data_IF_333829497456
#
_entry.id   IF_333829497456
#
_cell.length_a   1.000
_cell.length_b   1.000
_cell.length_c   1.000
_cell.angle_alpha   90.00
_cell.angle_beta   90.00
_cell.angle_gamma   90.00
#
_symmetry.space_group_name_H-M   'P 1'
#
loop_
_entity.id
_entity.type
_entity.pdbx_description
1 polymer ?
#
# COMPACT_ATOMS: atom_id res chain seq x y z
N UNK A 1 11.79 27.62 6.20
CA UNK A 1 12.04 26.44 6.92
C UNK A 1 13.03 26.74 8.53
N UNK A 2 14.36 27.75 8.09
CA UNK A 2 15.34 28.14 9.06
C UNK A 2 14.49 29.05 10.56
N UNK A 3 13.41 29.68 10.16
CA UNK A 3 12.80 30.49 11.24
C UNK A 3 11.90 29.62 11.96
N UNK A 4 10.75 28.56 11.53
CA UNK A 4 9.88 28.01 11.67
C UNK A 4 10.33 26.53 12.32
N UNK A 5 11.01 25.17 11.88
CA UNK A 5 11.55 24.37 12.12
C UNK A 5 11.83 24.73 13.61
N UNK A 6 12.80 25.14 14.24
CA UNK A 6 13.17 25.37 15.77
C UNK A 6 12.57 25.39 16.41
N UNK A 7 11.65 26.60 16.41
CA UNK A 7 10.47 26.66 17.32
C UNK A 7 9.48 25.31 17.07
N UNK A 8 8.98 24.60 15.93
CA UNK A 8 7.88 23.51 16.14
C UNK A 8 8.61 22.38 16.73
N UNK A 9 9.96 21.95 16.49
CA UNK A 9 10.96 21.05 17.03
C UNK A 9 10.68 21.64 18.78
N UNK A 10 10.97 22.47 19.48
CA UNK A 10 11.02 23.11 20.37
C UNK A 10 10.00 22.51 21.71
N UNK A 11 8.40 23.40 20.10
CA UNK A 11 7.19 22.60 21.11
C UNK A 11 6.66 20.97 20.88
N UNK A 12 7.17 20.78 20.26
CA UNK A 12 7.04 19.15 19.89
C UNK A 12 7.81 18.47 21.18
N UNK A 13 9.12 18.98 21.35
CA UNK A 13 9.81 18.57 22.43
C UNK A 13 9.58 18.55 23.86
N UNK A 14 9.02 20.13 24.27
CA UNK A 14 8.16 20.04 25.30
C UNK A 14 6.77 19.27 25.47
N UNK A 15 6.47 19.34 24.69
CA UNK A 15 5.08 17.98 24.87
C UNK A 15 5.42 16.67 25.48
N UNK A 16 6.20 15.94 24.53
CA UNK A 16 6.90 15.08 24.72
C UNK A 16 7.60 14.66 25.89
N UNK A 17 8.50 15.12 26.25
CA UNK A 17 8.90 15.65 27.57
C UNK A 17 8.33 15.29 28.92
N UNK A 18 6.86 16.31 28.77
CA UNK A 18 5.53 15.66 29.76
C UNK A 18 4.51 14.64 29.74
N UNK A 19 5.14 13.94 28.16
CA UNK A 19 4.53 12.63 28.38
C UNK A 19 5.47 11.64 28.30
N UNK A 20 6.48 11.59 27.82
CA UNK A 20 7.61 10.65 28.36
C UNK A 20 8.51 10.69 29.57
N UNK A 21 8.18 11.56 30.56
CA UNK A 21 8.56 11.74 31.72
C UNK A 21 9.73 10.72 32.23
N UNK A 22 10.95 10.78 32.26
CA UNK A 22 11.63 9.75 32.53
C UNK A 22 12.62 8.79 31.31
N UNK A 23 11.99 9.28 30.78
CA UNK A 23 13.15 8.32 28.96
C UNK A 23 13.82 9.34 28.20
N UNK A 24 13.75 10.76 28.56
CA UNK A 24 14.84 11.58 27.73
C UNK A 24 15.08 12.76 28.36
N UNK A 25 16.19 13.00 28.95
CA UNK A 25 16.07 14.80 29.24
C UNK A 25 16.02 15.13 28.90
N UNK A 26 16.06 16.89 28.92
CA UNK A 26 15.63 18.17 28.35
C UNK A 26 16.91 18.46 27.40
N UNK A 27 18.01 17.93 27.94
CA UNK A 27 19.45 18.15 27.30
C UNK A 27 19.67 17.70 26.22
N UNK A 28 19.39 16.27 26.62
CA UNK A 28 19.73 15.29 25.52
C UNK A 28 18.31 15.40 24.01
N UNK A 29 17.21 15.87 24.20
CA UNK A 29 16.45 16.25 23.40
C UNK A 29 17.13 17.52 22.45
N UNK A 30 17.34 18.91 23.04
CA UNK A 30 18.03 20.21 22.65
C UNK A 30 18.87 19.52 21.54
N UNK A 31 19.83 18.67 21.76
CA UNK A 31 21.42 18.12 21.11
C UNK A 31 20.76 17.58 19.79
N UNK A 32 19.73 16.19 19.87
CA UNK A 32 19.10 15.71 19.23
C UNK A 32 18.33 16.79 17.74
N UNK A 33 17.78 17.17 18.41
CA UNK A 33 17.03 18.48 17.54
C UNK A 33 17.94 19.61 16.74
N UNK A 34 19.04 19.91 17.72
CA UNK A 34 20.08 20.84 16.66
C UNK A 34 20.61 20.19 15.71
N UNK A 35 21.17 18.54 16.08
CA UNK A 35 22.12 17.51 14.91
C UNK A 35 20.94 17.69 13.66
N UNK A 36 19.72 16.91 14.29
CA UNK A 36 18.50 16.77 13.04
C UNK A 36 18.37 18.03 12.38
N UNK A 37 18.36 19.58 12.73
CA UNK A 37 18.18 20.58 11.85
C UNK A 37 19.35 20.60 11.21
N UNK A 38 20.31 20.52 11.25
CA UNK A 38 21.97 20.71 10.61
C UNK A 38 21.72 19.89 9.46
N UNK A 39 21.57 18.65 9.60
CA UNK A 39 21.54 17.53 8.51
C UNK A 39 20.55 17.99 7.76
N UNK A 40 18.92 18.37 8.22
CA UNK A 40 18.06 18.63 7.30
C UNK A 40 18.50 20.10 6.08
N UNK A 41 19.05 21.41 7.21
CA UNK A 41 19.28 22.38 6.46
C UNK A 41 20.46 21.79 5.32
N UNK A 42 21.17 21.05 5.49
CA UNK A 42 22.43 20.68 4.53
C UNK A 42 21.48 19.87 2.91
N UNK A 43 20.23 19.20 3.34
CA UNK A 43 19.54 18.25 2.81
C UNK A 43 19.02 19.08 1.74
N UNK A 44 18.26 20.63 2.31
CA UNK A 44 17.74 20.92 1.06
C UNK A 44 18.40 22.15 0.37
N UNK A 45 19.94 21.98 0.35
CA UNK A 45 20.81 22.37 -0.69
C UNK A 45 20.61 21.14 -2.22
N UNK A 46 19.82 20.25 -1.86
CA UNK A 46 19.94 19.18 -2.98
C UNK A 46 18.46 18.98 -3.15
N UNK A 47 17.25 19.65 -2.76
CA UNK A 47 15.92 19.52 -2.94
C UNK A 47 15.36 21.00 -3.29
N UNK A 48 14.47 20.58 -4.42
CA UNK A 48 13.82 21.74 -4.77
C UNK A 48 12.61 21.97 -4.37
N UNK A 49 12.03 22.86 -3.51
CA UNK A 49 11.10 23.38 -2.86
C UNK A 49 10.11 24.23 -4.22
N UNK A 50 8.78 23.42 -4.67
CA UNK A 50 8.45 23.63 -5.61
C UNK A 50 6.56 23.59 -4.85
N UNK A 51 6.14 25.09 -4.91
CA UNK A 51 4.54 24.67 -5.00
C UNK A 51 4.16 23.83 -5.86
N UNK A 52 3.14 22.90 -5.05
CA UNK A 52 2.33 21.93 -6.17
C UNK A 52 1.37 22.58 -7.44
N UNK A 53 0.73 23.58 -7.54
CA UNK A 53 0.40 24.30 -8.76
C UNK A 53 1.39 24.73 -10.03
N UNK A 54 2.71 24.80 -9.45
CA UNK A 54 3.51 25.16 -10.13
C UNK A 54 4.95 23.70 -10.84
N UNK A 55 3.93 23.20 -10.23
CA UNK A 55 5.23 21.69 -10.65
C UNK A 55 4.12 20.51 -11.35
N UNK A 56 3.01 20.98 -11.03
CA UNK A 56 2.09 19.92 -12.26
C UNK A 56 2.00 21.34 -13.53
N UNK A 57 2.40 22.58 -13.37
CA UNK A 57 2.61 23.33 -14.89
C UNK A 57 3.40 23.20 -15.55
N UNK A 58 4.28 23.22 -14.75
CA UNK A 58 5.64 22.76 -15.54
C UNK A 58 6.14 21.46 -16.20
N UNK A 59 5.45 20.29 -15.42
CA UNK A 59 5.09 18.87 -16.19
C UNK A 59 4.09 18.58 -17.09
N UNK A 60 3.24 19.48 -17.84
CA UNK A 60 1.72 19.51 -18.25
C UNK A 60 2.61 18.65 -19.85
N UNK A 61 1.43 17.59 -19.48
CA UNK A 61 1.64 16.41 -20.59
C UNK A 61 2.76 15.40 -20.42
N UNK A 62 3.36 15.61 -18.82
CA UNK A 62 3.82 14.02 -18.44
C UNK A 62 2.39 13.07 -17.69
N UNK A 63 3.38 11.96 -18.19
CA UNK A 63 2.57 11.22 -17.33
C UNK A 63 2.43 11.08 -16.00
N UNK A 64 1.91 10.68 -14.95
CA UNK A 64 1.87 10.83 -13.22
C UNK A 64 1.50 9.65 -12.50
N UNK A 65 2.22 9.40 -12.07
CA UNK A 65 2.14 7.57 -11.46
C UNK A 65 2.03 8.43 -9.55
N UNK A 66 1.09 8.30 -9.68
CA UNK A 66 0.69 7.98 -7.77
C UNK A 66 0.31 6.57 -7.24
N UNK A 67 1.52 6.24 -6.50
CA UNK A 67 1.64 4.84 -5.71
C UNK A 67 1.53 5.09 -4.22
N UNK A 68 0.29 4.81 -3.51
CA UNK A 68 0.25 4.44 -2.45
C UNK A 68 1.07 3.28 -1.84
N UNK A 69 1.06 3.83 -0.44
CA UNK A 69 1.48 2.17 0.54
C UNK A 69 0.43 1.29 1.44
N UNK A 70 1.20 0.58 1.64
CA UNK A 70 -0.19 -0.47 2.82
C UNK A 70 -1.37 -1.12 1.97
N UNK A 71 -1.89 -1.66 2.90
CA UNK A 71 -3.52 -2.39 1.65
C UNK A 71 -4.49 -1.47 2.68
N UNK A 72 -5.65 -1.27 1.85
CA UNK A 72 -6.65 -0.98 2.32
C UNK A 72 -7.82 -1.55 3.58
N UNK A 73 -7.50 -2.74 4.08
CA UNK A 73 -7.65 -3.25 5.36
C UNK A 73 -6.77 -2.77 6.44
N UNK A 74 -5.60 -1.67 6.09
CA UNK A 74 -4.62 -1.20 7.19
C UNK A 74 -5.24 0.47 7.38
N UNK A 75 -6.03 0.79 5.95
CA UNK A 75 -6.61 2.01 6.21
C UNK A 75 -7.20 2.65 8.01
N UNK A 76 -7.27 3.45 8.09
CA UNK A 76 -7.24 4.38 9.12
C UNK A 76 -8.96 4.94 9.58
N UNK A 77 -9.48 4.31 8.21
CA UNK A 77 -11.05 4.70 8.42
C UNK A 77 -11.80 2.80 8.25
N UNK A 78 -11.19 2.49 7.61
CA UNK A 78 -11.63 1.11 6.41
C UNK A 78 -11.04 0.29 7.21
N UNK A 79 -10.04 -0.21 7.81
CA UNK A 79 -9.45 -1.09 8.22
C UNK A 79 -9.65 -1.83 9.72
N UNK A 80 -9.54 -2.85 10.32
CA UNK A 80 -9.56 -3.36 11.57
C UNK A 80 -9.49 -2.77 12.91
N UNK A 81 -9.77 -1.74 13.08
CA UNK A 81 -9.30 -1.01 14.84
C UNK A 81 -9.63 -1.77 16.03
N UNK A 82 -8.14 -2.18 16.67
CA UNK A 82 -7.07 -1.31 16.76
C UNK A 82 -5.95 -1.19 15.44
N UNK A 83 -5.63 -2.23 14.83
CA UNK A 83 -4.82 -2.69 14.33
C UNK A 83 -4.51 -2.09 13.02
N UNK A 84 -4.58 -0.87 13.37
CA UNK A 84 -4.59 -0.02 11.41
C UNK A 84 -3.26 1.41 11.49
N UNK A 85 -3.33 1.56 10.44
CA UNK A 85 -2.05 2.79 10.50
C UNK A 85 -2.78 4.10 10.05
N UNK A 86 -2.02 4.70 10.70
CA UNK A 86 -2.62 5.92 11.06
C UNK A 86 -2.78 7.05 9.41
N UNK A 87 -3.09 6.53 8.43
CA UNK A 87 -2.95 7.01 7.40
C UNK A 87 -3.99 6.74 6.59
N UNK A 88 -4.45 7.18 5.18
CA UNK A 88 -5.43 7.00 4.35
C UNK A 88 -4.38 5.96 3.46
N UNK A 89 -4.85 4.79 2.49
CA UNK A 89 -3.82 3.73 2.37
C UNK A 89 -4.79 3.55 0.53
N UNK A 90 -6.39 4.24 0.69
CA UNK A 90 -6.77 4.45 -0.59
C UNK A 90 -6.49 5.36 -1.09
N UNK A 91 -6.77 5.62 -2.63
CA UNK A 91 -6.89 6.83 -4.41
C UNK A 91 -7.23 8.21 -2.90
N UNK A 92 -7.85 7.95 -1.92
CA UNK A 92 -8.18 8.83 -1.30
C UNK A 92 -7.23 10.54 -1.55
N UNK A 93 -6.04 10.47 -1.32
CA UNK A 93 -5.27 11.35 -1.31
C UNK A 93 -4.89 11.77 -2.64
N UNK A 94 -4.42 11.04 -3.34
CA UNK A 94 -4.46 10.68 -4.95
C UNK A 94 -5.22 12.08 -5.71
N UNK A 95 -6.93 11.09 -5.70
CA UNK A 95 -8.05 11.64 -6.03
C UNK A 95 -8.00 12.79 -5.80
N UNK A 96 -7.39 13.86 -4.39
CA UNK A 96 -7.52 14.86 -3.75
C UNK A 96 -7.01 15.47 -4.47
N UNK A 97 -5.29 15.62 -4.74
CA UNK A 97 -4.38 16.32 -5.67
C UNK A 97 -4.60 16.35 -7.26
N UNK A 98 -5.40 15.27 -7.79
CA UNK A 98 -5.79 14.98 -8.72
C UNK A 98 -7.31 16.21 -9.10
N UNK A 99 -7.98 16.39 -8.46
CA UNK A 99 -9.26 17.10 -8.15
C UNK A 99 -8.68 18.91 -8.21
N UNK A 100 -7.51 18.64 -7.02
CA UNK A 100 -7.54 20.15 -6.80
C UNK A 100 -6.53 20.79 -8.02
N UNK A 101 -5.64 20.25 -8.68
CA UNK A 101 -5.07 20.62 -10.02
C UNK A 101 -5.63 20.43 -11.26
N UNK A 102 -6.79 19.76 -11.35
CA UNK A 102 -7.62 19.36 -12.90
C UNK A 102 -7.31 18.76 -13.70
N UNK A 103 -6.21 17.63 -12.84
CA UNK A 103 -5.62 16.44 -13.85
C UNK A 103 -6.45 15.79 -14.36
N UNK A 104 -6.31 14.90 -15.29
CA UNK A 104 -6.99 14.05 -16.17
C UNK A 104 -7.11 13.03 -15.29
N UNK A 105 -8.64 12.70 -15.66
CA UNK A 105 -9.37 10.85 -14.47
C UNK A 105 -8.38 9.92 -15.00
N UNK A 106 -7.82 9.71 -13.58
CA UNK A 106 -6.87 8.57 -13.60
C UNK A 106 -7.67 7.21 -13.82
N UNK A 107 -6.18 5.97 -14.26
CA UNK A 107 -6.81 4.86 -14.28
C UNK A 107 -6.44 4.11 -12.82
N UNK A 108 -7.22 3.29 -12.04
CA UNK A 108 -6.72 2.55 -10.42
C UNK A 108 -6.21 1.50 -11.16
N UNK A 109 -5.23 1.40 -10.50
CA UNK A 109 -4.56 -0.02 -10.40
C UNK A 109 -4.28 -0.80 -8.34
N UNK A 110 -5.45 -1.21 -8.75
CA UNK A 110 -5.79 -2.50 -7.13
C UNK A 110 -4.59 -3.57 -6.89
N UNK A 111 -3.54 -2.98 -6.07
CA UNK A 111 -2.46 -3.92 -6.15
C UNK A 111 -2.94 -5.01 -4.64
N UNK A 112 -2.89 -6.36 -4.71
CA UNK A 112 -2.98 -7.58 -4.02
C UNK A 112 -1.82 -8.40 -4.47
N UNK A 113 -1.42 -9.45 -3.05
CA UNK A 113 -0.38 -10.47 -3.43
C UNK A 113 -1.67 -11.69 -3.85
N UNK A 114 -0.97 -12.24 -4.33
CA UNK A 114 -1.76 -13.56 -4.81
C UNK A 114 -2.46 -14.78 -3.64
N UNK A 115 -1.95 -14.19 -2.57
CA UNK A 115 -2.67 -14.60 -0.69
C UNK A 115 -2.74 -13.53 0.04
N UNK A 116 -2.96 -13.61 1.26
CA UNK A 116 -3.49 -12.73 1.98
C UNK A 116 -1.82 -12.73 2.94
N UNK A 117 -1.07 -11.17 3.58
CA UNK A 117 0.08 -11.04 4.17
C UNK A 117 -0.74 -10.13 5.22
N UNK A 118 -0.15 -10.77 6.58
CA UNK A 118 -0.21 -9.59 8.06
C UNK A 118 1.03 -9.82 8.54
N UNK A 119 2.03 -8.68 8.85
CA UNK A 119 2.67 -8.19 9.66
C UNK A 119 2.58 -8.00 11.11
N UNK A 120 2.50 -8.33 12.10
CA UNK A 120 2.46 -7.73 13.58
C UNK A 120 1.13 -8.74 14.53
N UNK A 121 0.12 -7.86 14.63
CA UNK A 121 -1.10 -8.42 15.57
C UNK A 121 -2.09 -8.06 14.45
N UNK A 122 -3.10 -8.32 15.16
CA UNK A 122 -4.83 -7.89 14.52
C UNK A 122 -4.95 -8.84 13.31
N UNK A 123 -6.59 -8.56 13.05
CA UNK A 123 -7.22 -9.83 12.39
C UNK A 123 -6.63 -10.15 10.90
N UNK A 124 -6.18 -11.73 10.68
CA UNK A 124 -6.07 -11.98 9.44
C UNK A 124 -7.28 -13.25 9.16
N UNK A 125 -7.81 -12.83 7.97
CA UNK A 125 -9.37 -14.44 7.57
C UNK A 125 -8.25 -15.63 7.11
N UNK A 126 -9.10 -16.40 6.97
CA UNK A 126 -8.16 -17.77 7.04
C UNK A 126 -6.61 -18.48 7.37
N UNK A 127 -6.60 -17.89 8.14
CA UNK A 127 -5.84 -17.94 9.10
C UNK A 127 -5.31 -19.18 9.28
N UNK A 128 -6.15 -19.93 9.35
CA UNK A 128 -6.08 -21.55 9.74
C UNK A 128 -6.20 -22.07 8.50
N UNK A 129 -5.85 -21.57 7.37
CA UNK A 129 -6.02 -22.22 6.08
C UNK A 129 -4.55 -21.14 5.37
N UNK A 130 -3.25 -21.86 5.77
CA UNK A 130 -1.84 -21.35 5.32
C UNK A 130 -1.84 -21.58 3.54
N UNK A 131 -1.49 -20.54 2.86
CA UNK A 131 -0.77 -21.30 1.03
C UNK A 131 0.13 -22.30 1.27
N UNK A 132 0.20 -22.87 0.49
CA UNK A 132 1.37 -23.43 -0.17
C UNK A 132 2.46 -22.46 -0.99
N UNK A 133 3.38 -22.20 -0.20
CA UNK A 133 4.72 -20.85 -1.01
C UNK A 133 5.90 -21.35 -0.74
N UNK A 134 6.65 -20.98 -2.13
CA UNK A 134 8.19 -21.17 -2.21
C UNK A 134 8.55 -19.93 -1.05
N UNK A 135 10.05 -20.36 -0.70
CA UNK A 135 10.46 -19.53 0.06
C UNK A 135 10.78 -18.42 -0.89
N UNK A 136 10.64 -16.96 -0.10
CA UNK A 136 11.14 -16.21 -0.57
C UNK A 136 12.55 -15.12 0.14
N UNK A 137 13.68 -15.75 -0.60
CA UNK A 137 14.86 -15.31 0.35
C UNK A 137 14.93 -13.57 0.39
N UNK A 138 14.18 -13.18 -0.81
CA UNK A 138 14.34 -11.80 -0.78
C UNK A 138 13.07 -10.91 0.03
N UNK A 139 12.09 -11.61 0.86
CA UNK A 139 11.24 -11.20 2.01
C UNK A 139 12.20 -9.69 2.94
N UNK A 140 11.42 -8.78 2.63
CA UNK A 140 11.79 -8.40 3.51
C UNK A 140 11.30 -7.83 5.21
N UNK A 141 9.91 -8.31 5.09
CA UNK A 141 9.14 -8.57 6.58
C UNK A 141 9.57 -9.95 7.35
N UNK A 142 10.42 -10.21 7.94
CA UNK A 142 10.71 -10.67 8.62
C UNK A 142 10.36 -10.66 10.07
N UNK A 143 10.53 -12.37 10.58
CA UNK A 143 10.03 -12.07 12.35
C UNK A 143 11.08 -11.29 12.93
N UNK A 144 10.06 -10.11 13.60
CA UNK A 144 11.02 -9.51 14.72
C UNK A 144 10.56 -9.33 16.14
N UNK A 145 10.80 -8.73 17.19
CA UNK A 145 10.27 -8.81 18.68
C UNK A 145 9.54 -7.47 19.18
N UNK A 146 9.23 -6.75 17.82
CA UNK A 146 8.37 -5.59 17.68
C UNK A 146 7.06 -6.03 16.82
N UNK A 147 7.29 -6.58 15.86
CA UNK A 147 6.04 -7.21 14.87
C UNK A 147 5.69 -8.56 14.89
N UNK A 148 6.41 -9.36 15.16
CA UNK A 148 6.64 -11.08 15.54
C UNK A 148 6.42 -10.92 13.71
N UNK A 149 5.77 -12.69 13.66
CA UNK A 149 6.12 -13.31 12.32
C UNK A 149 5.22 -12.48 11.49
N UNK A 150 5.69 -12.88 10.10
CA UNK A 150 4.50 -12.54 8.83
C UNK A 150 3.77 -13.49 8.41
N UNK A 151 2.69 -13.37 8.78
CA UNK A 151 1.80 -14.56 8.95
C UNK A 151 0.97 -14.32 7.54
N UNK A 152 0.36 -15.97 7.09
CA UNK A 152 -0.03 -16.00 5.76
C UNK A 152 -1.09 -16.68 5.98
N UNK A 153 -2.20 -16.31 4.79
CA UNK A 153 -3.27 -17.02 4.46
C UNK A 153 -3.48 -17.35 2.93
N UNK A 154 -4.99 -17.96 2.75
CA UNK A 154 -5.49 -17.90 1.32
C UNK A 154 -5.92 -16.57 1.12
N UNK A 155 -5.93 -16.15 0.21
CA UNK A 155 -6.85 -15.22 -0.50
C UNK A 155 -8.25 -14.82 -0.22
N UNK A 156 -8.58 -14.24 0.65
CA UNK A 156 -9.96 -13.98 1.35
C UNK A 156 -11.18 -12.91 -0.06
N UNK A 157 -11.71 -13.45 -0.86
CA UNK A 157 -12.75 -12.67 -1.99
C UNK A 157 -13.58 -11.86 -1.39
N UNK A 158 -13.61 -12.46 -0.45
CA UNK A 158 -14.65 -11.44 0.40
C UNK A 158 -14.24 -10.08 0.84
N UNK A 159 -12.81 -10.11 1.84
CA UNK A 159 -12.26 -9.09 1.89
C UNK A 159 -11.46 -8.23 0.57
N UNK A 160 -11.33 -8.95 -0.26
CA UNK A 160 -10.80 -8.44 -1.39
C UNK A 160 -12.22 -7.46 -2.22
N UNK A 161 -13.32 -7.74 -2.33
CA UNK A 161 -14.76 -7.43 -2.08
C UNK A 161 -14.94 -5.87 -1.59
N UNK A 162 -14.77 -6.54 -0.01
CA UNK A 162 -15.01 -4.85 1.15
C UNK A 162 -13.77 -4.09 0.52
N UNK A 163 -12.70 -4.45 0.45
CA UNK A 163 -11.28 -3.55 -0.39
C UNK A 163 -11.77 -2.75 -1.16
N UNK A 164 -12.26 -2.97 -2.19
CA UNK A 164 -12.43 -2.90 -3.76
C UNK A 164 -13.97 -1.60 -3.39
N UNK A 165 -14.84 -2.29 -3.06
CA UNK A 165 -16.37 -1.51 -2.86
C UNK A 165 -15.80 0.43 -1.63
N UNK A 166 -14.44 0.02 -0.34
CA UNK A 166 -14.29 0.99 -0.35
C UNK A 166 -13.64 2.15 -0.99
N UNK A 167 -12.61 1.59 -2.15
CA UNK A 167 -11.95 2.30 -2.99
C UNK A 167 -13.30 3.51 -3.87
N UNK A 168 -14.17 2.19 -3.72
CA UNK A 168 -15.17 2.90 -5.08
C UNK A 168 -16.17 4.12 -4.55
N UNK A 169 -16.03 4.58 -3.36
CA UNK A 169 -15.85 5.77 -2.32
C UNK A 169 -15.42 7.11 -3.00
N UNK A 170 -14.04 6.36 -3.38
CA UNK A 170 -12.85 7.91 -3.99
C UNK A 170 -12.47 7.27 -5.45
N UNK A 171 -12.82 6.82 -6.21
CA UNK A 171 -12.82 6.51 -7.71
C UNK A 171 -13.85 5.82 -8.44
N UNK A 172 -15.06 6.46 -7.75
CA UNK A 172 -16.64 5.80 -8.16
C UNK A 172 -16.08 6.08 -10.04
N UNK A 173 -16.94 5.39 -10.82
CA UNK A 173 -16.83 5.30 -12.24
C UNK A 173 -15.44 5.56 -13.07
N UNK A 174 -14.17 5.43 -12.65
CA UNK A 174 -13.17 5.30 -13.12
C UNK A 174 -13.02 3.99 -13.47
N UNK A 175 -11.98 3.76 -14.52
CA UNK A 175 -11.70 2.52 -14.75
C UNK A 175 -10.69 1.90 -13.63
N UNK A 176 -10.63 0.14 -13.14
CA UNK A 176 -10.50 -0.31 -11.96
C UNK A 176 -9.80 -1.35 -12.79
N UNK A 177 -8.07 -1.14 -11.92
CA UNK A 177 -7.24 -3.00 -12.56
C UNK A 177 -7.43 -3.90 -11.61
N UNK A 178 -6.65 -4.56 -11.58
CA UNK A 178 -6.27 -5.63 -10.89
C UNK A 178 -4.81 -6.24 -10.94
N UNK A 179 -4.08 -5.77 -9.90
CA UNK A 179 -2.64 -6.12 -10.24
C UNK A 179 -2.71 -7.56 -9.16
N UNK A 180 -2.32 -8.70 -9.65
CA UNK A 180 -1.76 -10.19 -8.49
C UNK A 180 -0.47 -10.31 -8.25
N UNK A 181 -0.09 -9.87 -7.58
CA UNK A 181 1.69 -10.34 -7.09
C UNK A 181 2.24 -11.45 -6.46
N UNK A 182 3.43 -11.84 -6.07
CA UNK A 182 3.84 -12.99 -6.08
C UNK A 182 3.41 -14.54 -6.52
N UNK A 183 2.77 -13.91 -7.39
CA UNK A 183 2.20 -15.42 -8.33
C UNK A 183 3.34 -16.40 -8.49
N UNK A 184 4.85 -15.94 -8.69
CA UNK A 184 5.88 -17.21 -8.88
C UNK A 184 6.01 -17.60 -7.64
N UNK A 185 5.50 -17.16 -5.83
CA UNK A 185 5.49 -18.05 -4.89
C UNK A 185 4.74 -19.05 -5.06
N UNK A 186 3.93 -18.83 -5.85
CA UNK A 186 2.96 -20.38 -5.86
C UNK A 186 3.11 -21.95 -5.91
N UNK A 187 2.98 -22.95 -4.69
CA UNK A 187 3.41 -23.77 -5.20
C UNK A 187 1.88 -24.81 -5.52
N UNK A 188 1.40 -24.73 -6.78
CA UNK A 188 -0.17 -25.21 -7.56
C UNK A 188 -1.00 -23.99 -7.63
N UNK A 189 -1.68 -24.32 -7.83
CA UNK A 189 -3.02 -23.50 -8.61
C UNK A 189 -3.15 -22.39 -7.48
N UNK A 190 -3.54 -21.34 -8.05
CA UNK A 190 -4.33 -20.02 -7.00
C UNK A 190 -5.44 -20.39 -6.20
N UNK A 191 -5.68 -20.34 -4.98
CA UNK A 191 -6.33 -20.82 -4.12
C UNK A 191 -6.85 -19.53 -3.28
N UNK A 192 -8.34 -19.64 -3.28
CA UNK A 192 -9.27 -18.07 -2.56
C UNK A 192 -9.92 -18.63 -2.08
N UNK A 193 -10.41 -18.14 -1.06
CA UNK A 193 -12.00 -18.16 0.09
C UNK A 193 -13.35 -17.51 -0.60
N UNK A 194 -14.17 -17.72 -0.86
CA UNK A 194 -15.70 -17.28 -0.88
C UNK A 194 -16.68 -17.64 -0.18
N UNK A 195 -17.52 -16.53 1.28
CA UNK A 195 -18.26 -17.37 1.85
C UNK A 195 -17.70 -18.55 2.83
N UNK A 196 -16.60 -18.72 2.78
CA UNK A 196 -15.84 -19.19 4.03
C UNK A 196 -15.84 -20.59 3.19
N UNK A 197 -15.71 -20.95 1.59
CA UNK A 197 -15.31 -22.22 0.98
C UNK A 197 -14.00 -22.01 0.07
N UNK A 198 -13.62 -23.07 -0.02
CA UNK A 198 -12.64 -22.91 -1.03
C UNK A 198 -12.51 -22.38 -2.03
N UNK A 199 -11.94 -22.16 -3.10
CA UNK A 199 -12.07 -21.98 -4.59
C UNK A 199 -10.64 -22.01 -4.98
N UNK A 200 -10.13 -23.21 -5.91
CA UNK A 200 -9.34 -23.66 -6.66
C UNK A 200 -9.53 -22.88 -7.81
N UNK A 201 -8.80 -22.19 -8.68
CA UNK A 201 -8.99 -20.88 -9.73
C UNK A 201 -7.90 -21.92 -10.68
N UNK A 202 -8.33 -22.41 -11.78
CA UNK A 202 -7.15 -22.83 -13.16
C UNK A 202 -6.48 -21.76 -13.45
N UNK A 203 -6.91 -21.16 -13.63
CA UNK A 203 -6.33 -19.56 -14.36
C UNK A 203 -6.72 -18.42 -13.42
N UNK A 204 -5.69 -16.99 -13.02
CA UNK A 204 -6.10 -16.26 -12.34
C UNK A 204 -7.37 -15.31 -13.20
N UNK A 205 -7.06 -15.11 -14.03
CA UNK A 205 -8.36 -14.64 -15.04
C UNK A 205 -9.71 -14.81 -14.20
N UNK A 206 -10.18 -16.02 -13.66
CA UNK A 206 -11.34 -16.43 -13.58
C UNK A 206 -11.59 -15.56 -12.05
N UNK A 207 -10.72 -15.04 -11.20
CA UNK A 207 -10.96 -14.23 -10.34
C UNK A 207 -11.86 -12.92 -10.63
N UNK A 208 -11.78 -12.50 -11.84
CA UNK A 208 -12.68 -11.15 -12.26
C UNK A 208 -13.92 -11.40 -12.29
N UNK A 209 -14.25 -12.91 -12.78
CA UNK A 209 -15.97 -13.03 -11.97
C UNK A 209 -16.59 -12.98 -10.73
N UNK A 210 -15.85 -12.69 -9.54
CA UNK A 210 -16.33 -12.77 -8.47
C UNK A 210 -16.05 -10.97 -7.78
N UNK A 211 -15.20 -10.54 -8.88
CA UNK A 211 -14.95 -8.82 -8.55
C UNK A 211 -15.48 -7.99 -9.78
N UNK A 212 -17.12 -7.66 -9.38
CA UNK A 212 -17.48 -6.86 -10.15
C UNK A 212 -17.12 -5.51 -10.22
N UNK A 213 -16.25 -5.03 -9.13
CA UNK A 213 -15.71 -3.71 -9.44
C UNK A 213 -14.42 -3.46 -10.17
N UNK A 214 -13.79 -4.69 -10.45
CA UNK A 214 -12.81 -4.82 -11.39
C UNK A 214 -13.01 -4.59 -12.85
N UNK A 215 -13.30 -3.06 -13.78
CA UNK A 215 -14.00 -2.87 -14.93
C UNK A 215 -13.05 -3.06 -15.67
N UNK A 216 -11.46 -2.86 -15.48
CA UNK A 216 -10.39 -2.65 -16.24
C UNK A 216 -9.77 -4.13 -16.56
N UNK A 217 -8.19 -3.92 -16.63
CA UNK A 217 -7.54 -5.42 -16.53
C UNK A 217 -7.34 -6.21 -15.36
N UNK A 218 -7.05 -7.46 -15.85
CA UNK A 218 -6.52 -8.29 -14.66
C UNK A 218 -4.80 -8.47 -15.39
N UNK A 219 -3.95 -8.31 -14.51
CA UNK A 219 -2.37 -8.56 -14.70
C UNK A 219 -1.81 -9.29 -13.39
N UNK A 220 -0.93 -10.28 -13.34
CA UNK A 220 0.07 -10.94 -12.69
C UNK A 220 1.18 -10.54 -13.08
N UNK A 221 1.79 -10.34 -11.58
CA UNK A 221 3.06 -10.71 -11.67
C UNK A 221 3.46 -11.66 -11.17
N UNK A 222 4.65 -12.52 -12.12
CA UNK A 222 5.32 -13.67 -11.99
C UNK A 222 7.05 -13.23 -11.69
N UNK A 223 7.88 -12.53 -10.89
CA UNK A 223 9.19 -12.35 -10.73
C UNK A 223 8.62 -10.89 -9.94
N UNK A 224 10.19 -10.72 -8.70
CA UNK A 224 10.41 -9.47 -8.06
C UNK A 224 10.57 -7.90 -8.83
N UNK A 225 11.46 -8.46 -9.97
CA UNK A 225 11.67 -7.37 -10.40
C UNK A 225 11.02 -6.67 -11.43
N UNK A 226 9.69 -6.50 -11.88
CA UNK A 226 8.68 -6.67 -12.29
C UNK A 226 8.70 -7.06 -13.70
N UNK A 227 9.48 -8.12 -14.30
CA UNK A 227 9.55 -8.13 -16.09
C UNK A 227 8.83 -9.50 -15.89
N UNK A 228 8.29 -9.76 -15.13
CA UNK A 228 7.35 -10.99 -15.15
C UNK A 228 6.09 -10.51 -15.56
N UNK A 229 5.38 -9.54 -15.20
CA UNK A 229 4.01 -8.51 -15.79
C UNK A 229 3.30 -9.29 -16.88
N UNK A 230 2.85 -9.88 -16.50
CA UNK A 230 1.41 -10.66 -18.29
C UNK A 230 -0.27 -10.15 -17.95
N UNK A 231 -0.54 -9.88 -18.73
CA UNK A 231 -1.85 -9.56 -18.75
C UNK A 231 -2.44 -10.96 -18.74
N UNK A 232 -3.58 -11.23 -18.03
CA UNK A 232 -3.93 -12.18 -17.49
C UNK A 232 -5.47 -12.71 -18.44
N UNK A 233 -6.05 -11.94 -19.34
CA UNK A 233 -6.75 -12.25 -20.21
C UNK A 233 -5.82 -12.81 -21.56
N UNK A 234 -4.28 -12.76 -21.81
CA UNK A 234 -4.23 -12.34 -23.13
C UNK A 234 -3.12 -14.22 -22.94
N UNK A 235 -3.87 -14.93 -22.12
CA UNK A 235 -3.61 -16.85 -22.10
C UNK A 235 -5.30 -16.94 -22.58
N UNK A 236 -6.19 -16.11 -23.08
CA UNK A 236 -7.27 -17.26 -23.22
C UNK A 236 -7.16 -16.80 -25.30
N UNK A 237 -5.87 -16.39 -26.03
CA UNK A 237 -5.35 -16.04 -27.17
C UNK A 237 -5.69 -17.66 -27.98
N UNK A 238 -6.61 -18.23 -28.87
CA UNK A 238 -6.57 -19.76 -29.79
C UNK A 238 -5.15 -19.29 -30.05
N UNK A 239 -4.09 -20.04 -29.90
CA UNK A 239 -3.27 -20.80 -30.24
C UNK A 239 -3.03 -21.08 -32.00
N UNK A 240 -3.22 -20.21 -32.86
CA UNK A 240 -3.31 -20.45 -34.06
C UNK A 240 -2.00 -21.73 -35.00
#
# INVERSE_FOLDING_TARGET
FPKVAPRRLHAIGQYYEQKASGLMSAGDYSAVAEAWLEKAAAAVAYIHLVAEPAFFSTYAGADFIFEGSQGLLLDMDHGVFPNVTRAHTSSRNAQAIIRRNELPTPEVFCVSRAYQTRHGNGWLTNETLPPDLDSNPNETNQDNEWQGPLRHALLDLDMLRYALQCEENYSSGQAKHLLLTCMDQLRGPLSATLGGEILELSEPILLKAHLPAINGNMLCSYSDDGTGVRCAESSLLPTD
#
